data_IF_893886554329
#
_entry.id   IF_893886554329
#
_cell.length_a   1.000
_cell.length_b   1.000
_cell.length_c   1.000
_cell.angle_alpha   90.00
_cell.angle_beta   90.00
_cell.angle_gamma   90.00
#
_symmetry.space_group_name_H-M   'P 1'
#
loop_
_entity.id
_entity.type
_entity.pdbx_description
1 polymer ?
#
# COMPACT_ATOMS: atom_id res chain seq x y z
N UNK A 1 0.87 7.77 -31.42
CA UNK A 1 -0.16 7.12 -30.66
C UNK A 1 0.08 7.19 -28.92
N UNK A 2 0.79 8.27 -28.50
CA UNK A 2 0.88 8.32 -27.16
C UNK A 2 -0.02 7.99 -26.03
N UNK A 3 0.19 7.04 -25.44
CA UNK A 3 -1.13 6.54 -24.53
C UNK A 3 -1.15 7.98 -23.46
N UNK A 4 -2.26 8.56 -23.52
CA UNK A 4 -1.97 9.66 -21.98
C UNK A 4 -2.10 8.69 -20.71
N UNK A 5 -0.86 9.04 -20.00
CA UNK A 5 -0.19 8.44 -18.94
C UNK A 5 -1.54 8.87 -17.53
N UNK A 6 -1.79 9.96 -18.06
CA UNK A 6 -3.18 10.26 -17.59
C UNK A 6 -4.46 9.99 -17.16
N UNK A 7 -4.77 9.07 -18.61
CA UNK A 7 -5.74 8.64 -18.51
C UNK A 7 -5.83 7.11 -17.41
N UNK A 8 -4.80 6.61 -17.55
CA UNK A 8 -4.40 5.56 -16.88
C UNK A 8 -4.62 5.52 -15.32
N UNK A 9 -3.95 6.85 -14.45
CA UNK A 9 -3.88 7.50 -13.32
C UNK A 9 -5.02 6.24 -12.13
N UNK A 10 -6.64 6.82 -13.03
CA UNK A 10 -7.40 6.27 -12.15
C UNK A 10 -7.65 4.37 -11.95
N UNK A 11 -7.22 4.04 -13.25
CA UNK A 11 -7.49 2.31 -12.93
C UNK A 11 -6.59 1.70 -12.09
N UNK A 12 -5.19 2.46 -12.53
CA UNK A 12 -4.15 2.18 -11.74
C UNK A 12 -4.25 2.26 -9.93
N UNK A 13 -4.46 3.60 -9.70
CA UNK A 13 -4.56 3.76 -8.13
C UNK A 13 -5.88 2.80 -8.00
N UNK A 14 -7.01 2.65 -8.64
CA UNK A 14 -7.93 1.25 -8.49
C UNK A 14 -7.79 0.06 -8.10
N UNK A 15 -6.54 -0.24 -9.39
CA UNK A 15 -5.92 -1.26 -9.13
C UNK A 15 -5.08 -1.93 -7.56
N UNK A 16 -4.33 -0.68 -7.91
CA UNK A 16 -3.58 -0.54 -6.50
C UNK A 16 -4.00 -1.15 -4.86
N UNK A 17 -5.41 -0.30 -5.02
CA UNK A 17 -6.28 -0.32 -3.63
C UNK A 17 -6.60 -1.92 -3.54
N UNK A 18 -7.37 -2.32 -4.68
CA UNK A 18 -7.56 -3.25 -5.06
C UNK A 18 -6.45 -4.60 -4.25
N UNK A 19 -5.28 -4.11 -4.48
CA UNK A 19 -4.49 -5.09 -4.63
C UNK A 19 -4.17 -5.19 -3.24
N UNK A 20 -4.13 -4.17 -2.40
CA UNK A 20 -3.30 -3.65 -1.27
C UNK A 20 -4.92 -4.53 -0.09
N UNK A 21 -6.06 -3.85 -0.52
CA UNK A 21 -7.09 -4.87 0.40
C UNK A 21 -7.54 -6.36 -0.14
N UNK A 22 -6.89 -7.03 -0.84
CA UNK A 22 -7.09 -8.43 -0.74
C UNK A 22 -5.82 -8.87 0.10
N UNK A 23 -4.68 -8.60 0.15
CA UNK A 23 -3.26 -8.75 0.78
C UNK A 23 -4.18 -8.86 2.30
N UNK A 24 -4.55 -7.37 2.58
CA UNK A 24 -5.18 -6.91 3.74
C UNK A 24 -6.05 -8.40 3.97
N UNK A 25 -6.74 -8.89 3.41
CA UNK A 25 -7.62 -9.70 3.73
C UNK A 25 -6.95 -11.20 4.33
N UNK A 26 -6.36 -11.08 3.26
CA UNK A 26 -4.92 -12.72 3.76
C UNK A 26 -4.76 -12.36 5.11
N UNK A 27 -4.14 -11.23 5.07
CA UNK A 27 -3.70 -10.90 6.35
C UNK A 27 -4.98 -11.15 7.92
N UNK A 28 -5.54 -10.49 7.91
CA UNK A 28 -6.71 -10.71 8.59
C UNK A 28 -6.96 -12.55 8.81
N UNK A 29 -7.45 -13.40 7.76
CA UNK A 29 -7.09 -14.69 8.02
C UNK A 29 -6.25 -15.57 8.35
N UNK A 30 -5.07 -15.43 7.83
CA UNK A 30 -3.71 -15.93 8.14
C UNK A 30 -2.95 -14.98 8.69
N UNK A 31 -2.93 -14.31 9.63
CA UNK A 31 -2.32 -13.21 10.12
C UNK A 31 -0.47 -14.02 10.38
N UNK A 32 -0.17 -14.55 10.85
CA UNK A 32 1.55 -15.18 11.73
C UNK A 32 1.77 -15.58 9.74
N UNK A 33 1.02 -16.23 8.77
CA UNK A 33 2.07 -16.66 7.55
C UNK A 33 1.99 -15.52 7.11
N UNK A 34 1.11 -13.93 6.88
CA UNK A 34 1.84 -12.91 6.13
C UNK A 34 2.86 -11.99 6.90
N UNK A 35 2.58 -12.49 8.58
CA UNK A 35 3.93 -11.67 9.22
C UNK A 35 5.10 -12.20 9.18
N UNK A 36 5.45 -14.18 9.00
CA UNK A 36 6.23 -14.19 8.97
C UNK A 36 7.45 -14.14 8.16
N UNK A 37 6.97 -13.37 6.85
CA UNK A 37 7.91 -13.21 5.75
C UNK A 37 8.60 -12.00 6.23
N UNK A 38 8.22 -11.05 7.16
CA UNK A 38 8.66 -9.61 7.27
C UNK A 38 9.50 -9.80 8.64
N UNK A 39 9.02 -10.45 9.81
CA UNK A 39 9.43 -10.18 11.31
C UNK A 39 9.73 -11.86 11.62
N UNK A 40 9.86 -12.66 10.88
CA UNK A 40 10.06 -14.18 11.13
C UNK A 40 9.43 -14.88 12.17
N UNK A 41 9.48 -15.59 12.53
CA UNK A 41 8.92 -16.57 13.54
C UNK A 41 8.78 -15.69 14.97
N UNK A 42 7.73 -15.13 15.27
CA UNK A 42 7.51 -14.48 16.78
C UNK A 42 6.94 -15.58 17.93
N UNK A 43 7.26 -14.98 18.77
CA UNK A 43 6.74 -16.06 19.96
C UNK A 43 6.02 -14.93 21.15
N UNK A 44 5.05 -15.06 21.37
CA UNK A 44 3.97 -16.04 21.18
C UNK A 44 3.54 -15.61 20.12
N UNK A 45 3.03 -16.47 19.33
CA UNK A 45 2.56 -16.50 18.35
C UNK A 45 1.22 -15.46 17.98
N UNK A 46 0.42 -15.24 18.90
CA UNK A 46 -0.95 -14.17 19.34
C UNK A 46 0.81 -12.49 19.12
N UNK A 47 1.28 -12.93 19.04
CA UNK A 47 2.02 -11.34 19.07
C UNK A 47 2.18 -11.26 17.41
N UNK A 48 2.59 -12.54 16.71
CA UNK A 48 2.32 -12.32 14.91
C UNK A 48 0.89 -12.07 14.40
N UNK A 49 0.23 -12.85 15.33
CA UNK A 49 -1.53 -12.41 15.07
C UNK A 49 -1.90 -11.22 15.56
N UNK A 50 -1.91 -10.09 16.10
CA UNK A 50 -1.92 -9.11 16.52
C UNK A 50 -1.49 -7.96 15.29
N UNK A 51 -0.19 -8.15 15.13
CA UNK A 51 0.84 -7.82 14.07
C UNK A 51 0.45 -7.69 12.67
N UNK A 52 0.14 -9.03 12.10
CA UNK A 52 -0.93 -9.44 11.29
C UNK A 52 -2.15 -8.91 10.91
N UNK A 53 -2.87 -8.92 11.90
CA UNK A 53 -4.15 -8.31 11.98
C UNK A 53 -4.21 -6.88 11.55
N UNK A 54 -3.31 -6.42 12.69
CA UNK A 54 -3.79 -4.83 12.66
C UNK A 54 -3.09 -3.90 11.19
N UNK A 55 -2.12 -4.80 10.03
CA UNK A 55 -1.80 -4.61 9.49
C UNK A 55 -2.65 -4.61 7.73
N UNK A 56 -3.38 -5.84 7.96
CA UNK A 56 -4.14 -6.13 7.71
C UNK A 56 -5.66 -5.47 7.44
N UNK A 57 -6.04 -5.11 8.57
CA UNK A 57 -7.12 -3.96 8.89
C UNK A 57 -7.04 -3.10 8.53
N UNK A 58 -5.95 -2.31 7.96
CA UNK A 58 -5.33 -0.89 8.13
C UNK A 58 -5.38 -1.08 6.02
N UNK A 59 -4.87 -2.20 5.61
CA UNK A 59 -4.51 -2.25 4.63
C UNK A 59 -5.84 -2.59 3.50
N UNK A 60 -6.71 -3.20 4.30
CA UNK A 60 -7.85 -3.60 3.92
C UNK A 60 -9.02 -1.66 3.86
N UNK A 61 -9.24 -1.13 4.80
CA UNK A 61 -9.68 -0.28 4.86
C UNK A 61 -9.02 0.98 3.96
N UNK A 62 -8.02 1.33 3.82
CA UNK A 62 -7.10 2.38 2.74
C UNK A 62 -7.36 1.75 1.56
N UNK A 63 -7.31 0.74 0.96
CA UNK A 63 -7.32 -0.42 -0.06
C UNK A 63 -8.88 -0.06 -0.85
N UNK A 64 -9.89 -0.40 0.17
CA UNK A 64 -11.24 -0.65 -0.13
C UNK A 64 -11.81 1.06 -0.60
N UNK A 65 -11.13 2.05 0.29
CA UNK A 65 -11.18 3.59 0.19
C UNK A 65 -10.64 4.15 -0.59
N UNK A 66 -9.22 3.77 -1.44
CA UNK A 66 -8.84 3.97 -3.24
C UNK A 66 -9.92 3.38 -3.96
N UNK A 67 -10.22 2.00 -4.40
CA UNK A 67 -11.10 1.82 -4.71
C UNK A 67 -12.56 1.98 -5.37
N UNK A 68 -12.98 2.29 -3.92
CA UNK A 68 -14.29 2.96 -4.02
C UNK A 68 -13.99 4.80 -4.97
N UNK A 69 -12.89 5.18 -4.08
CA UNK A 69 -12.95 7.01 -4.78
C UNK A 69 -12.32 6.90 -6.57
N UNK A 70 -11.23 5.65 -6.70
CA UNK A 70 -11.20 5.24 -8.06
C UNK A 70 -12.60 5.14 -9.26
N UNK A 71 -13.41 4.01 -8.49
CA UNK A 71 -14.80 3.61 -9.41
C UNK A 71 -15.89 4.22 -9.06
N UNK A 72 -16.19 5.58 -8.06
CA UNK A 72 -17.33 6.51 -8.24
C UNK A 72 -16.74 8.26 -9.07
N UNK A 73 -15.50 8.01 -8.86
CA UNK A 73 -15.20 9.64 -9.44
C UNK A 73 -14.32 10.41 -8.52
N UNK A 74 -14.77 9.69 -7.50
CA UNK A 74 -14.16 10.54 -6.00
C UNK A 74 -12.47 11.13 -5.69
N UNK A 75 -12.58 11.90 -4.83
CA UNK A 75 -11.15 12.33 -4.55
C UNK A 75 -9.89 11.11 -3.65
N UNK A 76 -8.88 10.47 -5.02
CA UNK A 76 -7.86 9.88 -4.88
C UNK A 76 -6.96 9.79 -3.92
N UNK A 77 -6.50 11.44 -4.25
CA UNK A 77 -5.31 12.11 -3.59
C UNK A 77 -5.00 11.53 -2.07
N UNK A 78 -6.48 11.74 -0.94
CA UNK A 78 -5.98 11.26 0.84
C UNK A 78 -5.80 9.68 0.65
N UNK A 79 -6.56 8.66 -0.55
CA UNK A 79 -5.76 7.39 -0.13
C UNK A 79 -4.98 7.31 -0.57
N UNK A 80 -4.32 7.56 -1.75
CA UNK A 80 -2.63 7.19 -2.18
C UNK A 80 -1.71 7.88 -1.30
N UNK A 81 -1.87 9.36 -0.86
CA UNK A 81 -1.05 9.49 0.27
C UNK A 81 -1.16 8.82 1.72
N UNK A 82 -2.46 8.04 2.18
CA UNK A 82 -2.57 7.65 3.10
C UNK A 82 -1.36 6.16 2.82
N UNK A 83 -1.92 5.62 2.00
CA UNK A 83 -1.24 4.26 1.08
C UNK A 83 0.06 4.65 1.21
N UNK A 84 0.63 5.39 0.62
CA UNK A 84 2.24 5.59 0.71
C UNK A 84 3.17 5.88 1.78
N UNK A 85 2.36 6.71 2.57
CA UNK A 85 2.78 7.14 3.73
C UNK A 85 3.02 5.34 4.53
N UNK A 86 1.92 4.78 4.80
CA UNK A 86 2.21 3.39 5.27
C UNK A 86 3.13 2.66 5.04
N UNK A 87 3.48 2.50 3.64
CA UNK A 87 4.26 1.73 3.02
C UNK A 87 5.92 2.31 3.31
N UNK A 88 6.12 3.89 3.41
CA UNK A 88 6.84 4.26 3.39
C UNK A 88 7.53 4.19 4.90
N UNK A 89 6.49 4.17 6.25
CA UNK A 89 6.75 3.66 7.38
C UNK A 89 7.23 1.86 6.86
N UNK A 90 6.64 1.08 6.80
CA UNK A 90 7.09 -0.38 6.51
C UNK A 90 8.70 -0.45 5.90
N UNK A 91 8.69 0.04 4.88
CA UNK A 91 10.05 0.51 4.92
C UNK A 91 11.55 0.58 5.70
N UNK A 92 10.83 2.17 6.40
CA UNK A 92 11.48 3.02 7.25
C UNK A 92 12.00 2.04 8.38
N UNK A 93 10.76 0.91 8.92
CA UNK A 93 10.59 0.04 9.89
C UNK A 93 11.83 -1.52 9.63
N UNK A 94 11.59 -1.51 8.26
CA UNK A 94 12.47 -2.72 7.97
C UNK A 94 14.13 -2.06 7.84
N UNK A 95 14.57 -0.89 7.05
CA UNK A 95 15.96 -0.58 7.37
C UNK A 95 16.50 -0.21 8.97
N UNK A 96 15.17 0.55 9.91
CA UNK A 96 15.94 0.92 11.10
C UNK A 96 16.27 -0.84 11.80
N UNK A 97 15.23 -2.16 11.33
CA UNK A 97 15.35 -3.38 11.45
C UNK A 97 16.10 -4.33 11.14
N UNK A 98 17.44 -3.82 10.03
CA UNK A 98 17.50 -4.71 8.99
C UNK A 98 18.49 -5.91 9.25
N UNK A 99 19.27 -5.51 10.39
CA UNK A 99 20.37 -6.56 10.84
C UNK A 99 19.56 -7.63 11.68
N UNK A 100 18.53 -7.65 12.17
CA UNK A 100 16.92 -8.30 12.97
C UNK A 100 16.22 -9.03 12.40
N UNK A 101 16.08 -8.76 11.11
CA UNK A 101 15.02 -9.23 10.14
C UNK A 101 15.67 -10.25 9.25
N UNK A 102 14.84 -11.76 8.59
CA UNK A 102 15.46 -12.46 7.94
C UNK A 102 15.42 -12.46 7.01
N UNK A 103 16.74 -12.82 5.83
CA UNK A 103 17.89 -12.17 5.19
C UNK A 103 17.05 -11.59 4.07
N UNK A 104 15.87 -13.05 2.98
CA UNK A 104 15.15 -12.72 2.38
C UNK A 104 13.99 -11.64 2.38
N UNK A 105 13.36 -11.83 3.68
CA UNK A 105 12.27 -11.41 3.60
C UNK A 105 12.39 -9.48 3.90
N UNK A 106 13.62 -8.78 4.52
CA UNK A 106 13.91 -7.98 4.49
C UNK A 106 13.92 -6.82 2.99
N UNK A 107 14.72 -7.86 2.50
CA UNK A 107 15.03 -7.31 0.76
C UNK A 107 13.62 -7.48 0.28
N UNK A 108 12.76 -8.73 0.68
CA UNK A 108 11.69 -8.44 0.22
C UNK A 108 10.60 -7.28 0.45
N UNK A 109 10.43 -6.78 1.51
CA UNK A 109 9.29 -5.83 2.13
C UNK A 109 10.57 -4.49 2.00
N UNK A 110 11.48 -4.42 1.99
CA UNK A 110 11.88 -3.25 1.44
C UNK A 110 11.39 -3.02 -0.07
N UNK A 111 11.57 -3.75 -1.08
CA UNK A 111 11.45 -3.63 -2.58
C UNK A 111 10.17 -3.90 -2.63
N UNK A 112 9.57 -4.02 -1.67
CA UNK A 112 7.37 -4.26 -1.71
C UNK A 112 7.19 -2.75 -1.45
N UNK A 113 7.06 -2.33 0.04
CA UNK A 113 7.40 -1.20 0.97
C UNK A 113 7.84 0.15 -0.14
N UNK A 114 8.96 -0.25 -0.04
CA UNK A 114 9.84 0.78 -1.12
C UNK A 114 8.68 1.44 -2.32
N UNK A 115 8.65 0.35 -2.99
CA UNK A 115 8.37 0.37 -4.45
C UNK A 115 7.01 1.16 -4.47
N UNK A 116 6.12 0.42 -3.97
CA UNK A 116 4.49 0.81 -3.70
C UNK A 116 4.69 2.26 -2.98
N UNK A 117 5.30 2.55 -1.92
CA UNK A 117 5.20 4.04 -1.63
C UNK A 117 6.23 5.12 -2.79
N UNK A 118 6.93 4.67 -3.78
CA UNK A 118 7.61 5.18 -4.56
C UNK A 118 6.52 5.01 -5.88
N UNK A 119 5.35 4.18 -6.13
CA UNK A 119 4.31 4.28 -7.18
C UNK A 119 3.41 5.45 -6.38
N UNK A 120 2.97 5.35 -4.82
CA UNK A 120 2.05 6.14 -4.98
C UNK A 120 2.29 7.61 -5.06
N UNK A 121 3.69 8.29 -4.83
CA UNK A 121 4.33 9.42 -5.12
C UNK A 121 4.06 9.71 -6.90
N UNK A 122 4.74 8.60 -7.59
CA UNK A 122 4.05 9.12 -9.12
C UNK A 122 2.81 9.44 -9.12
N UNK A 123 1.80 8.55 -8.83
CA UNK A 123 0.47 8.56 -8.49
C UNK A 123 -0.12 10.03 -8.21
N UNK A 124 0.11 10.46 -6.93
CA UNK A 124 -0.02 11.67 -6.38
C UNK A 124 0.09 12.73 -8.05
N UNK A 125 1.39 12.89 -7.83
CA UNK A 125 2.62 13.73 -8.85
C UNK A 125 1.66 13.95 -10.34
N UNK A 126 1.21 12.99 -10.89
CA UNK A 126 0.20 12.73 -11.86
C UNK A 126 -1.07 12.85 -11.39
N UNK A 127 -1.56 13.07 -10.32
CA UNK A 127 -3.34 13.28 -10.09
C UNK A 127 -3.09 14.98 -10.09
N UNK A 128 -2.18 15.46 -9.33
CA UNK A 128 -2.27 17.27 -8.94
C UNK A 128 -1.91 17.97 -10.56
N UNK A 129 -1.43 17.48 -11.60
CA UNK A 129 -1.98 17.73 -12.79
C UNK A 129 -3.01 17.76 -13.38
N UNK A 130 -3.99 16.77 -13.38
CA UNK A 130 -5.04 16.51 -13.90
C UNK A 130 -6.15 17.51 -12.93
N UNK A 131 -6.29 17.62 -11.91
CA UNK A 131 -6.67 18.54 -11.46
C UNK A 131 -6.49 20.25 -11.77
N UNK A 132 -5.44 20.55 -11.83
CA UNK A 132 -5.06 22.01 -11.90
C UNK A 132 -5.37 22.09 -13.89
N UNK A 133 -5.57 21.20 -14.18
CA UNK A 133 -6.27 21.09 -15.92
C UNK A 133 -7.91 21.01 -15.87
N UNK A 134 -8.59 20.69 -15.27
CA UNK A 134 -10.24 20.65 -15.34
C UNK A 134 -10.33 22.42 -15.10
N UNK A 135 -10.92 23.27 -16.11
CA UNK A 135 -11.43 24.72 -15.66
C UNK A 135 -12.56 24.65 -14.70
N UNK A 136 -12.82 25.33 -13.41
CA UNK A 136 -13.84 25.76 -12.40
C UNK A 136 -14.96 25.93 -13.21
N UNK A 137 -16.00 24.88 -13.47
CA UNK A 137 -17.23 25.08 -14.15
C UNK A 137 -17.84 25.94 -13.27
#
# INVERSE_FOLDING_TARGET
>A
MTTDLSQAVRPAAGLWGLARAALGAIALVQPERVAAPWVGKVRPAAAAAVFGRALGGRDVGLGAGMAAAAATGGEMRPWIMAGGAADAVDATATLISWRRLPRRGRLLMLVLAGGSTAFAAGLAALNETQGASQPSS
#
